data_IF_030907881841
#
_entry.id   IF_030907881841
#
_cell.length_a   1.000
_cell.length_b   1.000
_cell.length_c   1.000
_cell.angle_alpha   90.00
_cell.angle_beta   90.00
_cell.angle_gamma   90.00
#
_symmetry.space_group_name_H-M   'P 1'
#
loop_
_entity.id
_entity.type
_entity.pdbx_description
1 polymer ?
#
# COMPACT_ATOMS: atom_id res chain seq x y z
N UNK A 1 -65.55 -3.81 48.07
CA UNK A 1 -66.58 -4.56 47.07
C UNK A 1 -64.95 -4.95 45.89
N UNK A 2 -64.25 -5.88 45.68
CA UNK A 2 -63.48 -5.83 44.72
C UNK A 2 -63.47 -5.30 43.49
N UNK A 3 -61.90 -4.98 43.47
CA UNK A 3 -61.23 -3.97 42.12
C UNK A 3 -60.20 -5.27 42.03
N UNK A 4 -60.27 -5.69 40.75
CA UNK A 4 -59.28 -6.57 39.98
C UNK A 4 -58.24 -5.55 39.10
N UNK A 5 -57.16 -5.88 39.66
CA UNK A 5 -55.69 -5.66 39.26
C UNK A 5 -55.62 -6.47 37.77
N UNK A 6 -55.22 -5.64 37.06
CA UNK A 6 -54.40 -6.11 35.68
C UNK A 6 -53.05 -6.00 35.58
N UNK A 7 -52.48 -6.97 35.85
CA UNK A 7 -50.89 -6.58 35.51
C UNK A 7 -50.88 -6.55 33.66
N UNK A 8 -49.93 -5.55 33.65
CA UNK A 8 -49.79 -5.70 32.10
C UNK A 8 -48.23 -6.14 31.91
N UNK A 9 -48.10 -7.18 31.35
CA UNK A 9 -46.61 -7.98 30.73
C UNK A 9 -46.38 -7.25 29.90
N UNK A 10 -44.90 -6.16 30.19
CA UNK A 10 -44.15 -5.72 28.87
C UNK A 10 -43.53 -6.79 28.65
N UNK A 11 -43.65 -7.02 27.47
CA UNK A 11 -43.03 -8.28 26.48
C UNK A 11 -41.32 -7.42 26.40
N UNK A 12 -40.91 -7.32 27.09
CA UNK A 12 -39.36 -6.52 26.23
C UNK A 12 -38.68 -7.49 25.21
N UNK A 13 -38.77 -6.48 23.95
CA UNK A 13 -38.35 -6.69 22.51
C UNK A 13 -36.32 -6.89 22.56
N UNK A 14 -35.93 -7.77 22.87
CA UNK A 14 -34.68 -7.41 23.01
C UNK A 14 -34.48 -7.96 21.59
N UNK A 15 -33.80 -6.72 20.90
CA UNK A 15 -33.41 -6.46 19.77
C UNK A 15 -31.82 -7.06 19.98
N UNK A 16 -31.49 -8.24 18.98
CA UNK A 16 -30.39 -8.37 18.83
C UNK A 16 -29.89 -7.44 17.49
N UNK A 17 -29.14 -6.91 17.94
CA UNK A 17 -28.56 -6.25 16.41
C UNK A 17 -27.39 -5.40 16.84
N UNK A 18 -26.12 -5.93 16.24
CA UNK A 18 -25.32 -5.50 16.08
C UNK A 18 -23.75 -6.13 16.55
N UNK A 19 -23.69 -7.11 15.77
CA UNK A 19 -22.52 -8.37 15.16
C UNK A 19 -21.79 -8.06 13.48
N UNK A 20 -22.18 -7.64 13.01
CA UNK A 20 -21.56 -7.15 11.67
C UNK A 20 -20.66 -6.25 11.05
N UNK A 21 -20.72 -4.87 12.25
CA UNK A 21 -19.65 -4.05 11.82
C UNK A 21 -18.33 -4.52 11.51
N UNK A 22 -17.75 -4.93 12.82
CA UNK A 22 -16.47 -5.63 12.68
C UNK A 22 -15.90 -6.31 11.49
N UNK A 23 -16.71 -7.23 11.34
CA UNK A 23 -16.19 -8.17 10.24
C UNK A 23 -16.30 -7.45 8.53
N UNK A 24 -17.23 -6.83 8.43
CA UNK A 24 -16.82 -5.96 7.43
C UNK A 24 -15.89 -5.06 7.28
N UNK A 25 -15.95 -4.51 8.31
CA UNK A 25 -14.52 -3.54 8.21
C UNK A 25 -13.30 -4.32 8.36
N UNK A 26 -13.63 -5.51 8.70
CA UNK A 26 -12.05 -6.45 8.27
C UNK A 26 -12.07 -6.80 7.09
N UNK A 27 -12.93 -7.24 6.61
CA UNK A 27 -13.07 -7.86 5.06
C UNK A 27 -12.61 -6.43 3.95
N UNK A 28 -13.26 -4.97 4.73
CA UNK A 28 -12.99 -3.97 3.41
C UNK A 28 -11.40 -3.75 3.70
N UNK A 29 -10.74 -3.72 4.92
CA UNK A 29 -9.36 -3.57 5.23
C UNK A 29 -8.73 -4.34 4.22
N UNK A 30 -8.94 -5.86 4.08
CA UNK A 30 -7.97 -6.50 3.45
C UNK A 30 -7.60 -6.73 1.68
N UNK A 31 -8.89 -6.14 1.32
CA UNK A 31 -9.02 -5.70 0.06
C UNK A 31 -8.31 -4.28 -0.36
N UNK A 32 -8.31 -3.36 0.33
CA UNK A 32 -7.67 -2.14 0.25
C UNK A 32 -5.94 -2.80 0.50
N UNK A 33 -5.85 -3.40 1.38
CA UNK A 33 -4.30 -4.13 1.42
C UNK A 33 -4.06 -4.98 -0.01
N UNK A 34 -4.86 -5.57 -0.64
CA UNK A 34 -4.89 -6.27 -1.67
C UNK A 34 -4.72 -5.69 -2.83
N UNK A 35 -5.12 -4.21 -3.04
CA UNK A 35 -5.26 -3.33 -4.36
C UNK A 35 -3.88 -2.42 -4.13
N UNK A 36 -3.49 -2.10 -2.61
CA UNK A 36 -2.24 -1.03 -2.85
C UNK A 36 -1.05 -2.31 -2.74
N UNK A 37 -1.63 -3.63 -2.76
CA UNK A 37 -0.13 -4.76 -2.92
C UNK A 37 -0.45 -4.45 -4.44
N UNK A 38 -1.12 -4.88 -5.31
CA UNK A 38 -1.43 -5.36 -6.26
C UNK A 38 -0.50 -4.18 -7.07
N UNK A 39 -0.89 -2.49 -6.91
CA UNK A 39 -0.22 -1.19 -7.54
C UNK A 39 1.28 -1.20 -7.04
N UNK A 40 1.64 -1.77 -6.07
CA UNK A 40 3.58 -1.98 -6.12
C UNK A 40 3.56 -3.68 -6.99
N UNK A 41 2.92 -4.11 -6.91
CA UNK A 41 3.66 -5.08 -7.93
C UNK A 41 3.61 -5.41 -9.56
N UNK A 42 2.63 -4.17 -9.75
CA UNK A 42 2.64 -3.24 -11.49
C UNK A 42 3.32 -2.47 -11.52
N UNK A 43 3.98 -1.55 -10.19
CA UNK A 43 5.26 -0.75 -10.14
C UNK A 43 6.25 -1.50 -10.44
N UNK A 44 6.36 -2.57 -9.59
CA UNK A 44 8.13 -3.37 -9.77
C UNK A 44 7.91 -4.33 -10.96
N UNK A 45 6.74 -4.51 -11.95
CA UNK A 45 6.63 -4.78 -12.70
C UNK A 45 6.93 -4.20 -14.30
N UNK A 46 6.79 -3.31 -14.19
CA UNK A 46 6.99 -2.07 -15.07
C UNK A 46 8.79 -1.36 -14.95
N UNK A 47 9.37 -1.23 -13.89
CA UNK A 47 10.75 -0.82 -13.73
C UNK A 47 11.37 -2.37 -14.05
N UNK A 48 10.95 -3.47 -13.86
CA UNK A 48 11.40 -4.59 -14.35
C UNK A 48 11.63 -4.38 -16.27
N UNK A 49 10.52 -4.34 -16.35
CA UNK A 49 10.64 -4.28 -17.94
C UNK A 49 11.29 -2.90 -18.56
N UNK A 50 11.29 -1.97 -18.26
CA UNK A 50 11.91 -0.61 -18.35
C UNK A 50 10.48 0.25 -19.21
N UNK A 51 9.15 -0.22 -18.31
CA UNK A 51 8.23 0.83 -19.04
C UNK A 51 7.84 1.54 -18.15
N UNK A 52 8.70 2.73 -18.92
CA UNK A 52 8.42 3.34 -17.66
C UNK A 52 7.48 4.87 -18.02
N UNK A 53 6.76 4.74 -18.99
CA UNK A 53 5.76 5.70 -18.84
C UNK A 53 4.18 4.79 -18.13
N UNK A 54 4.45 4.14 -18.17
CA UNK A 54 3.00 3.29 -17.13
C UNK A 54 4.38 3.75 -15.56
N UNK A 55 5.21 3.05 -15.13
CA UNK A 55 6.30 3.57 -13.76
C UNK A 55 5.66 5.08 -13.59
N UNK A 56 6.07 6.21 -14.70
CA UNK A 56 5.66 7.48 -13.93
C UNK A 56 3.89 7.68 -13.78
N UNK A 57 3.05 7.35 -14.33
CA UNK A 57 1.74 7.20 -13.76
C UNK A 57 1.07 6.40 -12.97
N UNK A 58 1.60 5.73 -12.19
CA UNK A 58 1.68 4.91 -10.52
C UNK A 58 2.15 5.88 -9.74
N UNK A 59 2.95 6.94 -10.18
CA UNK A 59 3.75 7.31 -9.09
C UNK A 59 2.58 8.18 -8.54
N UNK A 60 2.57 9.15 -7.27
CA UNK A 60 2.05 9.71 -6.34
C UNK A 60 2.09 11.12 -7.01
N UNK A 61 0.70 12.40 -7.01
CA UNK A 61 1.02 13.59 -7.04
C UNK A 61 1.92 14.27 -6.13
N UNK A 62 2.35 13.69 -4.99
CA UNK A 62 3.54 14.52 -4.48
C UNK A 62 5.03 14.00 -4.56
N UNK A 63 5.03 12.60 -5.61
CA UNK A 63 6.13 12.43 -6.00
C UNK A 63 6.33 12.79 -7.33
N UNK A 64 5.37 13.10 -8.14
CA UNK A 64 6.15 14.09 -9.05
C UNK A 64 6.39 15.25 -8.90
N UNK A 65 5.26 16.40 -8.02
CA UNK A 65 6.13 17.45 -7.60
C UNK A 65 7.39 17.07 -7.23
N UNK A 66 7.83 16.51 -6.44
CA UNK A 66 9.37 16.23 -5.67
C UNK A 66 10.14 16.20 -6.69
N UNK A 67 9.81 15.22 -8.24
CA UNK A 67 10.57 15.08 -9.51
C UNK A 67 10.49 16.54 -10.21
N UNK A 68 9.39 17.18 -9.92
CA UNK A 68 9.38 18.45 -10.72
C UNK A 68 10.43 19.39 -10.44
N UNK A 69 10.50 19.49 -8.95
CA UNK A 69 11.26 20.51 -8.06
C UNK A 69 12.61 19.98 -8.49
N UNK A 70 13.53 18.82 -8.73
CA UNK A 70 14.47 18.48 -8.77
C UNK A 70 15.32 18.81 -10.15
N UNK A 71 14.16 19.27 -11.58
CA UNK A 71 13.88 19.80 -12.51
C UNK A 71 13.64 18.40 -13.78
N UNK A 72 12.68 17.64 -13.16
CA UNK A 72 12.98 16.36 -13.92
C UNK A 72 10.86 15.83 -13.53
N UNK A 73 10.50 17.43 -13.99
CA UNK A 73 9.03 16.61 -13.61
C UNK A 73 8.25 16.61 -15.35
N UNK A 74 9.20 15.41 -16.20
CA UNK A 74 7.83 14.68 -17.08
C UNK A 74 8.55 13.65 -17.40
N UNK A 75 8.03 12.61 -18.43
CA UNK A 75 8.09 11.42 -18.43
C UNK A 75 9.37 10.58 -18.95
N UNK A 76 10.00 11.99 -19.56
CA UNK A 76 11.36 11.47 -20.37
C UNK A 76 12.59 11.69 -19.36
N UNK A 77 12.23 12.68 -18.81
CA UNK A 77 13.16 13.38 -17.59
C UNK A 77 13.37 11.92 -16.44
N UNK A 78 11.88 11.70 -16.17
CA UNK A 78 12.13 10.06 -15.83
C UNK A 78 12.37 9.06 -15.95
N UNK A 79 12.31 8.86 -17.16
CA UNK A 79 12.76 7.46 -17.89
C UNK A 79 14.23 7.86 -18.14
N UNK A 80 14.75 8.71 -18.45
CA UNK A 80 16.10 8.71 -18.46
C UNK A 80 17.11 8.63 -17.03
N UNK A 81 16.69 9.26 -16.11
CA UNK A 81 16.95 8.96 -14.18
C UNK A 81 17.15 7.64 -14.26
N UNK A 82 15.55 6.86 -14.34
CA UNK A 82 15.66 5.78 -14.10
C UNK A 82 16.26 4.62 -14.99
N UNK A 83 16.21 4.88 -16.19
CA UNK A 83 18.26 4.11 -17.27
C UNK A 83 18.70 4.14 -16.38
N UNK A 84 19.67 5.26 -15.65
CA UNK A 84 21.07 5.51 -15.30
C UNK A 84 20.88 5.09 -14.08
N UNK A 85 20.16 5.07 -13.24
CA UNK A 85 19.97 4.60 -12.01
C UNK A 85 20.27 3.17 -11.44
N UNK A 86 21.34 2.68 -10.56
CA UNK A 86 20.79 1.60 -9.86
C UNK A 86 20.68 1.60 -8.57
N UNK A 87 20.24 0.67 -7.49
CA UNK A 87 20.00 -0.78 -7.91
C UNK A 87 18.88 -0.58 -8.72
N UNK A 88 18.27 -1.49 -9.79
CA UNK A 88 16.97 -2.31 -10.12
C UNK A 88 16.65 -3.40 -9.54
N UNK A 89 15.33 -3.44 -8.95
CA UNK A 89 14.82 -4.93 -8.68
C UNK A 89 14.28 -5.84 -9.23
N UNK A 90 14.20 -6.59 -9.44
CA UNK A 90 13.84 -7.86 -10.38
C UNK A 90 12.74 -8.60 -9.56
N UNK A 91 13.03 -9.30 -8.31
CA UNK A 91 11.95 -9.82 -7.70
C UNK A 91 11.79 -8.90 -6.00
N UNK A 92 10.93 -9.10 -5.64
CA UNK A 92 10.51 -9.09 -4.10
C UNK A 92 9.57 -9.82 -2.99
N UNK A 93 9.59 -10.24 -2.24
CA UNK A 93 9.13 -10.19 -1.09
C UNK A 93 8.84 -9.89 0.00
N UNK A 94 7.16 -9.33 0.21
CA UNK A 94 7.02 -8.78 1.10
C UNK A 94 6.86 -9.59 2.69
N UNK A 95 7.91 -8.38 3.69
CA UNK A 95 8.40 -9.24 4.90
C UNK A 95 7.28 -8.71 6.30
N UNK A 96 6.81 -7.04 5.83
CA UNK A 96 5.60 -6.61 6.84
C UNK A 96 5.16 -5.52 5.88
N UNK A 97 3.79 -5.55 6.36
CA UNK A 97 3.03 -4.48 5.96
C UNK A 97 2.12 -3.61 7.39
N UNK A 98 2.17 -2.47 7.24
CA UNK A 98 1.63 -1.43 8.12
C UNK A 98 0.79 -0.22 7.50
N UNK A 99 -0.33 -0.43 7.66
CA UNK A 99 -1.61 0.23 7.24
C UNK A 99 -2.41 1.43 7.96
N UNK A 100 -2.37 3.09 7.22
CA UNK A 100 -3.67 3.19 7.70
C UNK A 100 -4.65 3.81 6.76
N UNK A 101 -5.47 4.53 6.85
CA UNK A 101 -6.62 4.94 5.98
C UNK A 101 -6.83 4.88 4.68
N UNK A 102 -5.94 5.67 4.63
CA UNK A 102 -5.13 6.35 3.04
C UNK A 102 -4.04 5.73 2.63
N UNK A 103 -3.34 5.20 3.53
CA UNK A 103 -1.90 4.45 3.40
C UNK A 103 -1.24 3.20 3.68
N UNK A 104 -0.57 2.51 2.80
CA UNK A 104 -0.04 1.03 3.13
C UNK A 104 1.26 1.06 3.02
N UNK A 105 2.43 1.05 3.67
CA UNK A 105 3.39 0.62 3.83
C UNK A 105 4.06 -1.09 3.82
N UNK A 106 4.45 -1.21 2.73
CA UNK A 106 5.18 -2.57 2.80
C UNK A 106 6.59 -2.36 3.01
N UNK A 107 7.39 -3.28 3.55
CA UNK A 107 8.64 -3.38 4.27
C UNK A 107 8.86 -5.02 3.16
N UNK A 108 9.60 -4.16 2.06
CA UNK A 108 10.01 -5.93 1.27
C UNK A 108 11.49 -6.06 1.05
N UNK A 109 12.04 -7.19 1.17
CA UNK A 109 13.18 -7.30 0.54
C UNK A 109 13.27 -7.64 -1.49
N UNK A 110 14.19 -7.18 -1.31
CA UNK A 110 14.19 -6.83 -3.02
C UNK A 110 15.70 -7.03 -3.71
N UNK A 111 15.37 -8.16 -4.36
CA UNK A 111 16.67 -8.82 -5.01
C UNK A 111 17.07 -7.62 -6.11
N UNK A 112 18.34 -7.71 -6.70
CA UNK A 112 19.01 -6.73 -7.72
C UNK A 112 18.64 -7.24 -8.87
N UNK A 113 18.14 -6.75 -9.95
CA UNK A 113 18.34 -7.58 -11.29
C UNK A 113 19.74 -7.65 -11.89
N UNK A 114 20.73 -6.78 -11.69
CA UNK A 114 21.96 -7.51 -11.73
C UNK A 114 22.75 -8.04 -10.81
N UNK A 115 22.24 -8.55 -9.63
CA UNK A 115 23.04 -9.10 -8.96
C UNK A 115 21.98 -10.62 -7.97
N UNK A 116 22.20 -11.63 -9.25
CA UNK A 116 21.27 -12.31 -8.68
C UNK A 116 21.95 -13.19 -7.90
N UNK A 117 23.26 -12.77 -6.82
CA UNK A 117 23.39 -13.79 -5.83
C UNK A 117 23.93 -12.73 -4.96
N UNK A 118 23.47 -11.47 -4.88
CA UNK A 118 23.85 -10.36 -3.54
C UNK A 118 22.40 -10.79 -2.80
N UNK A 119 23.28 -10.24 -1.49
CA UNK A 119 22.26 -10.10 -0.47
C UNK A 119 20.61 -9.34 -1.15
N UNK A 120 19.89 -9.39 -0.92
CA UNK A 120 18.57 -8.74 -0.66
C UNK A 120 18.23 -6.82 -0.17
N UNK A 121 18.25 -6.30 -0.74
CA UNK A 121 18.15 -4.89 0.14
C UNK A 121 16.96 -4.83 0.66
N UNK A 122 16.78 -4.39 1.84
CA UNK A 122 15.40 -4.18 2.55
C UNK A 122 14.73 -2.77 2.16
N UNK A 123 13.67 -3.22 1.16
CA UNK A 123 13.47 -1.17 1.13
C UNK A 123 11.56 -1.00 1.58
N UNK A 124 11.34 -0.39 2.25
CA UNK A 124 10.04 0.30 2.55
C UNK A 124 9.52 1.18 1.18
N UNK A 125 8.26 0.86 0.76
CA UNK A 125 7.44 1.29 -0.15
C UNK A 125 6.19 1.90 0.31
N UNK A 126 5.84 3.14 0.44
CA UNK A 126 4.12 3.79 0.87
C UNK A 126 3.71 3.50 -0.09
N UNK A 127 2.69 3.26 -0.21
CA UNK A 127 1.60 3.39 -1.40
C UNK A 127 0.60 3.72 -0.54
N UNK A 128 0.21 4.96 -1.69
CA UNK A 128 -1.14 5.77 -1.41
C UNK A 128 -2.46 5.63 -1.97
N UNK A 129 -3.76 5.76 -1.61
CA UNK A 129 -4.61 5.94 -1.97
C UNK A 129 -4.93 7.52 -2.56
N UNK A 130 -5.21 7.76 -3.90
CA UNK A 130 -5.76 8.97 -4.25
C UNK A 130 -6.89 8.38 -5.42
N UNK A 131 -7.86 9.05 -5.03
CA UNK A 131 -9.06 8.69 -5.59
C UNK A 131 -9.53 7.29 -5.49
N UNK A 132 -9.96 6.90 -6.65
CA UNK A 132 -9.99 5.05 -6.67
C UNK A 132 -8.25 4.37 -7.00
N UNK A 133 -7.72 5.39 -7.33
CA UNK A 133 -6.02 4.61 -7.69
C UNK A 133 -5.09 4.62 -6.01
N UNK A 134 -4.57 3.53 -6.14
CA UNK A 134 -3.53 2.75 -5.13
C UNK A 134 -1.89 3.61 -6.30
N UNK A 135 -1.41 4.34 -5.40
CA UNK A 135 0.21 5.41 -5.99
C UNK A 135 1.23 5.12 -5.14
N UNK A 136 2.52 4.57 -6.13
CA UNK A 136 3.40 5.00 -5.27
C UNK A 136 4.00 6.18 -4.69
N UNK A 137 3.76 6.59 -3.24
CA UNK A 137 4.19 7.44 -2.77
C UNK A 137 5.54 7.51 -1.95
N UNK A 138 6.45 6.77 -1.79
CA UNK A 138 7.93 6.96 -1.68
C UNK A 138 8.59 5.67 -1.19
N UNK A 139 9.78 5.88 -1.55
CA UNK A 139 10.70 4.87 -1.02
C UNK A 139 11.58 4.88 -0.46
N UNK A 140 12.01 4.10 0.60
CA UNK A 140 13.31 4.25 1.88
C UNK A 140 14.01 2.82 1.74
N UNK A 141 15.71 3.06 0.89
CA UNK A 141 16.30 2.03 1.54
C UNK A 141 16.69 1.65 3.17
N UNK A 142 16.26 0.63 3.85
CA UNK A 142 16.96 0.18 4.56
C UNK A 142 18.22 0.39 5.08
N UNK A 143 18.49 0.81 6.16
CA UNK A 143 20.01 0.83 6.49
C UNK A 143 19.94 -1.09 6.81
N UNK A 144 20.83 -1.92 6.31
CA UNK A 144 21.01 -3.41 7.04
C UNK A 144 22.01 -3.12 8.48
N UNK A 145 20.93 -3.23 9.11
CA UNK A 145 21.36 -3.15 10.53
C UNK A 145 22.56 -4.36 10.17
N UNK A 146 23.56 -4.16 10.37
CA UNK A 146 24.91 -4.78 10.56
C UNK A 146 24.91 -4.56 12.03
N UNK A 147 24.43 -5.91 12.58
CA UNK A 147 24.39 -6.43 14.39
C UNK A 147 25.59 -6.70 14.06
N UNK A 148 26.67 -6.22 15.22
CA UNK A 148 28.13 -6.70 15.65
C UNK A 148 28.06 -8.02 15.70
#
# INVERSE_FOLDING_TARGET
MRGLARWALVVGALSLGAGGAPAAAAAQSSVEVARARQALEDYFACERTRRFAPCWARLSKRVHAEWARQGRGTVSEYAESRAAAEPRYGDFRVLQIRRSPSRVVFLVEATRAAEKDGLPDRVEYAVLREGEQWKIDGRRVGQSETTP
#
